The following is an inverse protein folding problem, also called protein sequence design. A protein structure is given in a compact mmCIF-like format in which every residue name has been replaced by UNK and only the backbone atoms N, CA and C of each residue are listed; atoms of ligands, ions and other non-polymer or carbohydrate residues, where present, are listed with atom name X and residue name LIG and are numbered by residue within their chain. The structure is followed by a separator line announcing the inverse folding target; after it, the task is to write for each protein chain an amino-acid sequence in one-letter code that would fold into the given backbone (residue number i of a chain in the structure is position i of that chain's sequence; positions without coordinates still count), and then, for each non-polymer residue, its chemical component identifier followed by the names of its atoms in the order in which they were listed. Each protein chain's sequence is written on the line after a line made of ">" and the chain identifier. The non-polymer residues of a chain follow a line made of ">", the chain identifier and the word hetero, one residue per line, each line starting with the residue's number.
data_IF_923568788768
#
_entry.id   IF_923568788768
#
_cell.length_a   1.000
_cell.length_b   1.000
_cell.length_c   1.000
_cell.angle_alpha   90.00
_cell.angle_beta   90.00
_cell.angle_gamma   90.00
#
_symmetry.space_group_name_H-M   'P 1'
#
loop_
_entity.id
_entity.type
_entity.pdbx_description
1 polymer ?
#
# COMPACT_ATOMS: atom_id res chain seq x y z
N UNK A 1 -54.56 -24.25 23.97
CA UNK A 1 -55.93 -24.47 24.27
C UNK A 1 -57.13 -23.32 23.80
N UNK A 2 -57.07 -23.11 21.97
CA UNK A 2 -57.09 -24.21 21.17
C UNK A 2 -57.45 -23.06 20.11
N UNK A 3 -56.91 -24.03 18.69
CA UNK A 3 -57.77 -23.72 17.10
C UNK A 3 -58.42 -22.28 16.94
N UNK A 4 -58.97 -22.26 15.89
CA UNK A 4 -58.73 -21.67 14.55
C UNK A 4 -58.69 -21.17 13.80
N UNK A 5 -58.78 -20.54 12.84
CA UNK A 5 -59.24 -19.87 11.43
C UNK A 5 -58.84 -18.79 10.87
N UNK A 6 -57.60 -19.36 9.87
CA UNK A 6 -58.11 -19.40 8.89
C UNK A 6 -58.77 -18.30 7.72
N UNK A 7 -58.10 -17.18 7.32
CA UNK A 7 -58.95 -16.74 5.81
C UNK A 7 -57.63 -17.29 4.32
N UNK A 8 -58.06 -17.79 3.66
CA UNK A 8 -57.56 -18.20 2.47
C UNK A 8 -57.20 -17.08 1.60
N UNK A 9 -56.19 -17.13 1.27
CA UNK A 9 -55.99 -16.75 -0.08
C UNK A 9 -55.44 -17.16 -0.67
N UNK A 10 -56.21 -17.51 -2.29
CA UNK A 10 -56.49 -18.63 -3.34
C UNK A 10 -55.13 -18.31 -3.44
N UNK A 11 -54.36 -19.27 -4.16
CA UNK A 11 -54.15 -19.01 -5.46
C UNK A 11 -55.09 -19.56 -7.27
N UNK A 12 -54.65 -19.04 -8.04
CA UNK A 12 -54.30 -20.20 -9.24
C UNK A 12 -53.22 -19.66 -10.21
N UNK A 13 -52.25 -20.57 -10.85
CA UNK A 13 -51.93 -21.41 -11.30
C UNK A 13 -50.52 -21.92 -11.98
N UNK A 14 -49.78 -22.68 -11.72
CA UNK A 14 -49.66 -23.42 -12.81
C UNK A 14 -48.34 -23.20 -13.47
N UNK A 15 -46.88 -23.74 -13.42
CA UNK A 15 -45.92 -23.14 -14.46
C UNK A 15 -44.11 -24.11 -14.21
N UNK A 16 -44.60 -25.43 -12.91
CA UNK A 16 -42.80 -25.87 -12.80
C UNK A 16 -42.56 -26.73 -13.60
N UNK A 17 -41.11 -26.55 -14.54
CA UNK A 17 -40.27 -27.48 -15.33
C UNK A 17 -39.41 -27.86 -13.99
N UNK A 18 -39.11 -29.19 -13.67
CA UNK A 18 -38.19 -30.00 -12.66
C UNK A 18 -37.43 -30.70 -13.87
N UNK A 19 -36.11 -30.83 -13.82
CA UNK A 19 -34.99 -31.66 -13.91
C UNK A 19 -35.37 -33.05 -15.05
N UNK A 20 -34.27 -33.35 -15.59
CA UNK A 20 -33.25 -33.94 -16.30
C UNK A 20 -32.73 -34.34 -17.42
N UNK A 21 -31.24 -34.07 -17.24
CA UNK A 21 -29.98 -35.07 -17.40
C UNK A 21 -29.83 -36.01 -18.23
N UNK A 22 -27.94 -36.14 -18.78
CA UNK A 22 -27.24 -37.12 -19.29
C UNK A 22 -26.84 -36.20 -20.81
N UNK A 23 -25.52 -36.53 -21.25
CA UNK A 23 -24.02 -36.93 -20.87
C UNK A 23 -23.28 -36.79 -22.25
N UNK A 24 -21.91 -36.77 -21.55
CA UNK A 24 -20.76 -37.12 -22.68
C UNK A 24 -19.72 -35.45 -22.05
N UNK A 25 -18.85 -35.78 -21.31
CA UNK A 25 -17.46 -36.85 -21.13
C UNK A 25 -16.56 -37.32 -22.40
N UNK A 26 -15.71 -36.17 -22.23
CA UNK A 26 -14.67 -36.87 -23.19
C UNK A 26 -13.56 -35.12 -22.29
N UNK A 27 -12.66 -35.06 -21.61
CA UNK A 27 -11.75 -36.22 -21.40
C UNK A 27 -9.75 -35.82 -22.20
N UNK A 28 -9.36 -34.96 -21.01
CA UNK A 28 -7.74 -35.36 -21.70
C UNK A 28 -7.04 -34.58 -20.99
N UNK A 29 -6.47 -35.34 -19.68
CA UNK A 29 -4.87 -34.89 -18.85
C UNK A 29 -3.85 -34.72 -19.94
N UNK A 30 -2.65 -33.68 -19.14
CA UNK A 30 -1.06 -33.87 -19.37
C UNK A 30 -0.96 -33.28 -20.86
N UNK A 31 0.02 -32.23 -20.59
CA UNK A 31 1.33 -32.18 -21.15
C UNK A 31 2.23 -31.37 -20.74
N UNK A 32 3.28 -32.01 -19.30
CA UNK A 32 4.36 -31.52 -19.66
C UNK A 32 5.43 -29.94 -19.47
N UNK A 33 5.96 -30.38 -18.44
CA UNK A 33 7.26 -29.10 -17.91
C UNK A 33 8.34 -29.12 -19.54
N UNK A 34 8.71 -28.19 -19.97
CA UNK A 34 10.17 -28.31 -20.85
C UNK A 34 10.26 -26.61 -20.88
N UNK A 35 11.09 -25.13 -20.86
CA UNK A 35 11.73 -25.55 -20.52
C UNK A 35 12.61 -24.29 -19.55
N UNK A 36 13.11 -24.52 -18.64
CA UNK A 36 14.44 -23.58 -17.96
C UNK A 36 15.23 -24.04 -18.80
N UNK A 37 16.30 -23.44 -19.98
CA UNK A 37 17.47 -23.24 -20.34
C UNK A 37 17.83 -22.31 -21.50
N UNK A 38 18.48 -21.14 -21.26
CA UNK A 38 19.56 -20.91 -21.96
C UNK A 38 20.07 -19.52 -20.93
N UNK A 39 20.66 -20.07 -20.32
CA UNK A 39 22.17 -19.45 -19.83
C UNK A 39 23.48 -19.07 -20.68
N UNK A 40 24.12 -18.22 -21.34
CA UNK A 40 25.28 -18.37 -21.56
C UNK A 40 25.67 -17.14 -20.84
N UNK A 41 26.29 -17.19 -19.65
CA UNK A 41 27.76 -15.79 -19.08
C UNK A 41 28.77 -16.60 -20.40
N UNK A 42 29.34 -15.42 -21.35
CA UNK A 42 31.18 -15.21 -20.89
C UNK A 42 31.38 -13.55 -21.79
N UNK A 43 32.48 -13.42 -21.54
CA UNK A 43 33.08 -12.13 -21.93
C UNK A 43 33.27 -10.78 -21.37
N UNK A 44 33.34 -10.69 -20.26
CA UNK A 44 35.09 -9.95 -20.64
C UNK A 44 35.39 -8.76 -21.27
N UNK A 45 35.19 -7.70 -20.68
CA UNK A 45 36.22 -7.17 -20.36
C UNK A 45 37.48 -6.42 -21.56
N UNK A 46 37.25 -5.04 -22.49
CA UNK A 46 38.45 -4.79 -22.83
C UNK A 46 37.65 -3.26 -22.50
N UNK A 47 38.70 -2.91 -21.67
CA UNK A 47 38.74 -1.29 -21.63
C UNK A 47 39.40 -0.17 -23.26
N UNK A 48 38.99 0.85 -23.74
CA UNK A 48 39.65 2.20 -23.95
C UNK A 48 39.03 2.96 -24.71
N UNK A 49 38.95 4.38 -23.93
CA UNK A 49 38.56 5.12 -24.49
C UNK A 49 39.54 6.16 -25.24
N UNK A 50 39.47 6.45 -26.86
CA UNK A 50 40.26 8.01 -26.90
C UNK A 50 40.00 8.10 -28.03
N UNK A 51 39.91 9.45 -27.93
CA UNK A 51 39.15 11.02 -28.94
C UNK A 51 39.81 11.24 -30.36
N UNK A 52 39.69 11.61 -31.34
CA UNK A 52 39.18 13.31 -30.91
C UNK A 52 37.67 14.22 -32.09
N UNK A 53 37.68 14.97 -31.78
CA UNK A 53 37.63 16.66 -32.42
C UNK A 53 36.22 16.70 -33.68
N UNK A 54 35.57 17.49 -33.08
CA UNK A 54 35.05 18.79 -33.88
C UNK A 54 35.05 18.72 -35.50
N UNK A 55 33.62 18.56 -36.10
CA UNK A 55 33.33 20.11 -36.91
C UNK A 55 32.22 19.17 -37.81
N UNK A 56 31.26 21.20 -37.91
CA UNK A 56 30.33 20.54 -39.05
C UNK A 56 28.78 19.98 -39.01
N UNK A 57 27.87 20.69 -39.23
CA UNK A 57 26.81 20.51 -39.57
C UNK A 57 26.15 19.88 -41.02
N UNK A 58 25.21 18.95 -41.54
CA UNK A 58 24.51 19.41 -42.77
C UNK A 58 23.54 18.66 -42.32
N UNK A 59 22.29 19.24 -42.89
CA UNK A 59 20.57 19.05 -43.08
C UNK A 59 20.16 17.72 -44.23
N UNK A 60 19.10 17.31 -43.88
CA UNK A 60 18.04 16.61 -44.58
C UNK A 60 18.48 15.08 -45.19
N UNK A 61 17.83 14.53 -44.94
CA UNK A 61 16.40 13.65 -45.66
C UNK A 61 17.09 12.09 -45.39
N UNK A 62 16.13 11.06 -45.06
CA UNK A 62 15.46 9.97 -45.09
C UNK A 62 16.36 8.99 -45.64
N UNK A 63 16.07 8.10 -44.49
CA UNK A 63 15.85 6.45 -45.16
C UNK A 63 15.57 5.65 -44.12
N UNK A 64 14.83 4.76 -43.75
CA UNK A 64 13.72 3.62 -42.77
C UNK A 64 13.75 3.79 -40.92
N UNK A 65 12.45 3.48 -41.06
CA UNK A 65 12.06 2.97 -39.33
C UNK A 65 12.44 1.64 -39.16
N UNK A 66 12.96 1.20 -37.83
CA UNK A 66 12.71 -0.21 -37.25
C UNK A 66 14.26 -0.28 -36.78
N UNK A 67 15.06 0.25 -35.75
CA UNK A 67 15.21 -0.71 -34.84
C UNK A 67 15.55 0.15 -33.65
N UNK A 68 14.74 0.28 -32.65
CA UNK A 68 14.80 0.81 -31.25
C UNK A 68 13.80 -0.33 -30.47
N UNK A 69 13.61 -1.54 -30.22
CA UNK A 69 13.05 -1.92 -29.40
C UNK A 69 14.12 -2.34 -28.34
N UNK A 70 13.87 -1.62 -26.95
CA UNK A 70 14.13 -1.85 -25.89
C UNK A 70 14.42 -0.69 -25.17
N UNK A 71 13.91 0.29 -25.16
CA UNK A 71 13.95 1.20 -23.46
C UNK A 71 13.23 0.71 -22.84
N UNK A 72 13.41 0.55 -21.38
CA UNK A 72 12.46 0.32 -20.44
C UNK A 72 11.37 1.43 -20.14
N UNK A 73 10.06 1.69 -20.28
CA UNK A 73 8.96 1.91 -20.24
C UNK A 73 9.48 2.88 -18.90
N UNK A 74 9.57 4.38 -18.76
CA UNK A 74 9.66 5.13 -17.71
C UNK A 74 8.49 5.02 -16.68
N UNK A 75 8.40 4.28 -15.61
CA UNK A 75 7.39 4.10 -15.56
C UNK A 75 6.39 5.69 -15.10
N UNK A 76 5.92 6.18 -15.44
CA UNK A 76 4.81 7.41 -15.37
C UNK A 76 4.61 7.52 -13.97
N UNK A 77 4.96 8.15 -13.33
CA UNK A 77 4.35 8.95 -12.35
C UNK A 77 2.68 8.93 -11.89
N UNK A 78 2.57 8.27 -11.54
CA UNK A 78 0.98 8.16 -11.10
C UNK A 78 0.37 9.38 -10.23
N UNK A 79 -0.02 10.48 -10.58
CA UNK A 79 -0.92 11.26 -9.61
C UNK A 79 -1.98 10.31 -8.83
N UNK A 80 -1.72 10.82 -7.01
CA UNK A 80 -2.06 9.70 -5.91
C UNK A 80 -4.00 10.72 -6.05
N UNK A 81 -5.08 9.91 -6.51
CA UNK A 81 -6.20 10.28 -6.18
C UNK A 81 -6.65 9.50 -5.08
N UNK A 82 -6.98 9.91 -3.95
CA UNK A 82 -8.17 8.87 -3.15
C UNK A 82 -9.26 9.39 -3.29
N UNK A 83 -9.78 7.88 -3.50
CA UNK A 83 -11.46 7.90 -4.00
C UNK A 83 -12.00 8.79 -5.39
N UNK A 84 -10.87 8.62 -6.18
CA UNK A 84 -11.37 9.62 -7.50
C UNK A 84 -11.18 11.09 -7.20
N UNK A 85 -10.58 11.64 -5.84
CA UNK A 85 -10.20 13.11 -5.65
C UNK A 85 -9.07 13.75 -5.62
N UNK A 86 -8.37 14.37 -6.50
CA UNK A 86 -6.58 14.66 -6.26
C UNK A 86 -6.69 15.40 -4.73
N UNK A 87 -5.34 15.05 -4.82
CA UNK A 87 -4.49 15.82 -3.08
C UNK A 87 -4.93 17.51 -3.05
N UNK A 88 -5.00 18.50 -4.32
CA UNK A 88 -5.35 19.56 -3.66
C UNK A 88 -6.49 19.85 -3.47
N UNK A 89 -7.17 19.26 -4.43
CA UNK A 89 -8.83 19.10 -4.05
C UNK A 89 -8.90 18.75 -2.72
N UNK A 90 -8.17 17.91 -1.59
CA UNK A 90 -8.82 16.87 -0.66
C UNK A 90 -7.92 17.82 0.05
N UNK A 91 -7.07 19.05 0.01
CA UNK A 91 -6.65 19.97 1.11
C UNK A 91 -7.41 21.07 1.15
N UNK A 92 -8.00 21.63 -0.04
CA UNK A 92 -9.52 22.61 0.01
C UNK A 92 -10.86 22.16 0.50
N UNK A 93 -11.56 20.53 0.02
CA UNK A 93 -11.76 20.42 1.21
C UNK A 93 -12.65 20.65 2.26
N UNK A 94 -14.06 20.80 2.69
CA UNK A 94 -14.26 20.70 4.16
C UNK A 94 -14.04 19.79 4.72
N UNK A 95 -13.88 19.78 6.28
CA UNK A 95 -13.84 18.55 6.94
C UNK A 95 -14.96 17.58 7.12
N UNK A 96 -16.40 18.28 6.72
CA UNK A 96 -17.87 17.16 6.69
C UNK A 96 -17.48 16.31 5.80
N UNK A 97 -17.37 17.24 4.59
CA UNK A 97 -17.30 16.45 2.64
C UNK A 97 -16.11 15.26 2.69
N UNK A 98 -14.74 15.89 3.60
CA UNK A 98 -13.90 14.80 3.67
C UNK A 98 -13.88 13.17 4.82
N UNK A 99 -15.25 13.89 5.69
CA UNK A 99 -15.79 12.40 6.82
C UNK A 99 -16.41 11.58 5.83
N UNK A 100 -17.29 12.13 4.66
CA UNK A 100 -17.63 11.41 3.85
C UNK A 100 -16.89 10.17 3.04
N UNK A 101 -16.31 10.61 2.78
CA UNK A 101 -14.98 9.85 2.06
C UNK A 101 -14.33 8.98 2.45
N UNK A 102 -14.62 8.90 3.71
CA UNK A 102 -13.59 8.05 4.55
C UNK A 102 -14.11 6.95 5.03
N UNK A 103 -13.55 5.36 5.42
CA UNK A 103 -14.08 4.71 5.65
C UNK A 103 -14.99 4.92 7.02
N UNK A 104 -15.84 3.55 7.27
CA UNK A 104 -16.33 3.54 8.43
C UNK A 104 -16.23 3.85 9.72
N UNK A 105 -14.89 3.55 10.18
CA UNK A 105 -13.94 3.30 11.44
C UNK A 105 -13.42 5.02 11.58
N UNK A 106 -12.79 5.52 10.76
CA UNK A 106 -12.48 7.18 10.96
C UNK A 106 -13.40 7.81 10.94
N UNK A 107 -14.59 8.06 9.82
CA UNK A 107 -15.92 8.47 9.81
C UNK A 107 -16.56 8.62 11.26
N UNK A 108 -16.68 7.21 12.23
CA UNK A 108 -17.23 7.19 13.35
C UNK A 108 -16.23 8.18 14.15
N UNK A 109 -15.09 8.23 14.00
CA UNK A 109 -14.24 8.35 15.56
C UNK A 109 -14.11 10.47 15.00
N UNK A 110 -14.22 10.89 13.89
CA UNK A 110 -15.17 11.92 13.45
C UNK A 110 -16.30 12.64 14.16
N UNK A 111 -17.07 12.03 13.92
CA UNK A 111 -18.82 11.66 14.48
C UNK A 111 -19.01 12.02 15.96
N UNK A 112 -17.58 11.20 16.70
CA UNK A 112 -17.71 10.96 18.05
C UNK A 112 -16.92 12.43 18.20
N UNK A 113 -16.18 13.43 17.86
CA UNK A 113 -15.26 14.55 17.84
C UNK A 113 -13.57 13.79 18.31
N UNK A 114 -13.14 15.45 17.74
CA UNK A 114 -11.47 15.26 17.84
C UNK A 114 -11.07 15.59 19.73
N UNK A 115 -10.85 15.08 20.32
CA UNK A 115 -9.95 15.75 21.31
C UNK A 115 -9.44 16.79 21.77
N UNK A 116 -8.65 17.63 22.66
CA UNK A 116 -7.34 18.25 22.66
C UNK A 116 -6.53 18.07 22.32
N UNK A 117 -5.81 16.61 22.47
CA UNK A 117 -4.83 16.27 21.82
C UNK A 117 -4.17 16.15 20.42
N UNK A 118 -5.48 15.76 20.01
CA UNK A 118 -5.14 15.52 18.64
C UNK A 118 -5.14 16.96 17.60
N UNK A 119 -5.97 17.69 18.29
CA UNK A 119 -5.82 19.21 17.53
C UNK A 119 -4.42 20.14 17.46
N UNK A 120 -4.05 19.77 19.38
CA UNK A 120 -2.36 20.20 19.67
C UNK A 120 -1.75 19.34 18.71
N UNK A 121 -1.47 18.00 18.15
CA UNK A 121 -0.83 17.65 17.18
C UNK A 121 -0.67 18.28 15.94
N UNK A 122 -2.12 18.48 15.37
CA UNK A 122 -2.39 18.75 14.22
C UNK A 122 -1.25 20.67 13.64
N UNK A 123 -1.90 21.49 15.19
CA UNK A 123 -0.93 22.72 15.38
C UNK A 123 0.36 22.80 15.49
N UNK A 124 0.81 21.97 15.73
CA UNK A 124 2.48 21.60 16.11
C UNK A 124 2.86 21.35 14.76
N UNK A 125 2.32 20.07 13.90
CA UNK A 125 2.88 19.67 12.47
C UNK A 125 2.57 21.32 11.68
N UNK A 126 1.31 21.86 11.79
CA UNK A 126 1.42 22.99 11.15
C UNK A 126 2.47 23.94 11.32
N UNK A 127 2.94 24.25 12.42
CA UNK A 127 4.30 25.20 12.96
C UNK A 127 5.81 24.52 12.13
N UNK A 128 5.85 23.37 12.74
CA UNK A 128 6.75 22.75 12.11
C UNK A 128 6.58 22.67 10.12
N UNK A 129 5.75 22.70 9.68
CA UNK A 129 6.20 22.74 8.06
C UNK A 129 5.51 23.78 7.80
N UNK A 130 5.54 25.11 8.53
CA UNK A 130 6.01 26.79 8.15
C UNK A 130 7.61 27.01 8.37
N UNK A 131 7.36 26.02 9.50
CA UNK A 131 9.34 26.79 9.81
C UNK A 131 10.37 26.04 8.96
N UNK A 132 10.22 24.68 8.26
CA UNK A 132 11.39 24.32 7.12
C UNK A 132 11.30 24.90 5.99
N UNK A 133 12.56 24.58 6.09
CA UNK A 133 13.08 25.31 4.83
C UNK A 133 12.92 24.99 3.51
N UNK A 134 12.44 25.35 2.23
CA UNK A 134 11.92 25.01 0.99
C UNK A 134 13.09 23.63 0.31
N UNK A 135 12.71 22.41 0.72
CA UNK A 135 13.50 21.36 -0.13
C UNK A 135 13.35 20.59 0.37
N UNK A 136 13.62 21.44 2.34
CA UNK A 136 13.50 20.00 3.30
C UNK A 136 12.73 19.34 4.07
N UNK A 137 13.10 18.34 4.58
CA UNK A 137 11.86 17.99 5.52
C UNK A 137 11.60 18.32 6.95
N UNK A 138 10.67 18.44 7.15
CA UNK A 138 9.78 18.99 8.10
C UNK A 138 10.67 18.64 9.51
N UNK A 139 10.56 19.27 10.73
CA UNK A 139 11.21 18.81 11.81
C UNK A 139 10.66 17.79 12.48
N UNK A 140 11.20 16.55 12.86
CA UNK A 140 10.32 15.46 13.79
C UNK A 140 9.87 15.95 14.90
N UNK A 141 8.37 15.59 14.91
CA UNK A 141 7.35 15.56 15.81
C UNK A 141 7.14 14.31 16.22
N UNK A 142 7.64 14.39 17.85
CA UNK A 142 7.50 13.30 18.32
C UNK A 142 5.82 12.97 19.28
N UNK A 143 5.06 12.12 18.59
CA UNK A 143 3.78 11.64 19.44
C UNK A 143 3.57 10.35 19.95
N UNK A 144 3.15 10.22 21.07
CA UNK A 144 2.36 9.40 21.47
C UNK A 144 1.02 8.62 21.33
N UNK A 145 0.13 9.22 20.37
CA UNK A 145 -1.32 9.46 19.79
C UNK A 145 -1.04 8.56 18.86
N UNK A 146 -0.94 7.28 18.65
CA UNK A 146 -1.13 6.08 18.11
C UNK A 146 -2.73 5.59 17.72
N UNK A 147 -3.60 6.72 17.75
CA UNK A 147 -5.21 6.81 17.87
C UNK A 147 -5.51 7.69 16.78
N UNK A 148 -4.68 8.32 16.11
CA UNK A 148 -4.49 9.41 15.63
C UNK A 148 -4.84 9.26 14.02
N UNK A 149 -5.78 9.35 12.81
CA UNK A 149 -6.04 9.18 11.89
C UNK A 149 -5.17 9.81 10.87
N UNK A 150 -4.67 10.00 9.96
CA UNK A 150 -3.64 10.68 8.73
C UNK A 150 -4.65 11.67 8.01
N UNK A 151 -4.53 13.37 8.23
CA UNK A 151 -5.59 14.10 7.63
C UNK A 151 -4.21 14.76 6.51
N UNK A 152 -5.09 14.92 5.47
CA UNK A 152 -4.56 15.44 4.59
C UNK A 152 -3.67 16.54 4.62
N UNK A 153 -4.10 17.39 5.78
CA UNK A 153 -3.01 18.51 5.66
C UNK A 153 -1.11 17.68 6.29
N UNK A 154 -1.59 16.67 7.00
CA UNK A 154 -0.31 16.50 7.79
C UNK A 154 0.53 15.51 6.54
N UNK A 155 0.24 15.85 5.33
CA UNK A 155 1.04 15.17 3.85
C UNK A 155 2.52 15.79 3.87
N UNK A 156 3.64 15.27 3.52
CA UNK A 156 4.94 15.79 3.68
C UNK A 156 5.49 15.86 5.07
N UNK A 157 4.76 15.59 6.38
CA UNK A 157 5.41 16.03 7.80
C UNK A 157 5.98 14.57 7.78
N UNK A 158 7.03 14.65 9.15
CA UNK A 158 7.71 14.14 9.52
C UNK A 158 7.30 13.83 10.87
N UNK A 159 6.82 12.32 11.54
CA UNK A 159 5.90 12.19 12.86
C UNK A 159 6.82 10.98 13.55
N UNK A 160 7.18 11.48 14.89
CA UNK A 160 8.01 10.35 15.40
C UNK A 160 6.94 9.49 16.56
N UNK A 161 6.26 8.46 15.91
CA UNK A 161 5.92 7.45 16.48
C UNK A 161 5.84 6.58 17.87
N UNK A 162 5.55 6.57 19.44
CA UNK A 162 5.92 6.31 20.26
C UNK A 162 5.80 4.61 19.86
N UNK A 163 6.38 3.58 19.77
CA UNK A 163 6.11 1.93 19.80
C UNK A 163 5.80 1.55 21.18
N UNK A 164 6.75 1.92 21.85
CA UNK A 164 6.65 1.55 23.57
C UNK A 164 7.89 1.65 24.11
N UNK A 165 8.86 1.77 23.08
CA UNK A 165 10.48 2.00 23.30
C UNK A 165 11.10 2.73 22.98
N UNK A 166 10.83 3.14 21.66
CA UNK A 166 11.33 4.09 20.64
C UNK A 166 10.43 4.74 20.45
N UNK A 167 10.42 6.11 19.12
CA UNK A 167 9.95 6.99 18.43
C UNK A 167 10.73 6.24 16.79
N UNK A 168 9.16 6.00 16.63
CA UNK A 168 9.72 5.35 15.00
C UNK A 168 9.41 6.77 14.22
N UNK A 169 10.45 7.21 13.28
CA UNK A 169 10.10 8.58 12.59
C UNK A 169 9.29 7.55 11.37
N UNK A 170 8.41 8.38 11.31
CA UNK A 170 6.98 7.98 9.76
C UNK A 170 6.94 9.29 9.05
N UNK A 171 7.76 9.27 8.02
CA UNK A 171 7.22 10.12 6.83
C UNK A 171 6.00 9.65 6.32
N UNK A 172 5.11 10.86 6.41
CA UNK A 172 3.67 10.57 6.00
C UNK A 172 3.67 10.52 4.71
N UNK A 173 3.25 9.67 3.83
CA UNK A 173 2.98 9.76 2.49
C UNK A 173 1.47 9.79 2.30
N UNK A 174 0.96 10.56 1.13
CA UNK A 174 -0.32 10.25 0.47
C UNK A 174 -1.55 9.34 0.08
N UNK A 175 -0.25 8.00 0.03
CA UNK A 175 -0.98 7.26 0.21
C UNK A 175 -1.46 6.41 1.42
N UNK A 176 -1.38 6.68 2.93
CA UNK A 176 -1.26 6.47 3.93
C UNK A 176 -2.51 7.75 4.34
N UNK A 177 -3.45 8.51 4.05
CA UNK A 177 -4.67 9.33 4.07
C UNK A 177 -5.58 7.98 4.59
N UNK A 178 -6.27 8.29 6.07
CA UNK A 178 -7.66 7.42 6.43
C UNK A 178 -7.09 6.70 6.86
N UNK A 179 -5.69 6.17 7.48
CA UNK A 179 -5.55 5.13 8.47
C UNK A 179 -4.78 5.61 9.70
N UNK A 180 -4.74 4.96 10.29
CA UNK A 180 -4.31 5.20 12.46
C UNK A 180 -2.98 5.06 11.78
N UNK A 181 -1.88 6.13 12.92
CA UNK A 181 -0.75 6.22 13.11
C UNK A 181 0.09 4.52 13.76
N UNK A 182 -1.12 4.05 14.04
CA UNK A 182 -0.55 2.77 14.87
C UNK A 182 -0.03 2.31 14.65
N UNK A 183 -1.16 1.84 12.70
CA UNK A 183 -0.77 0.97 11.80
C UNK A 183 1.17 1.23 10.98
N UNK A 184 2.02 2.58 11.52
CA UNK A 184 2.97 2.51 10.66
C UNK A 184 4.12 2.46 11.89
N UNK A 185 3.55 1.88 13.22
CA UNK A 185 4.75 1.49 13.89
C UNK A 185 4.22 0.32 14.75
N UNK A 186 5.36 -0.75 14.73
CA UNK A 186 4.90 -2.42 15.14
C UNK A 186 5.43 -1.73 16.81
N UNK A 187 5.04 -2.38 17.30
CA UNK A 187 4.99 -2.57 19.13
C UNK A 187 5.47 -3.60 19.24
N UNK A 188 5.45 -4.57 18.61
CA UNK A 188 6.75 -5.59 19.13
C UNK A 188 7.61 -6.17 18.03
N UNK A 189 8.47 -7.13 18.30
CA UNK A 189 9.70 -6.99 17.06
C UNK A 189 9.23 -8.79 16.50
N UNK A 190 9.10 -8.81 15.84
CA UNK A 190 8.19 -9.94 14.65
C UNK A 190 9.56 -11.26 15.29
N UNK A 191 8.81 -12.15 15.80
CA UNK A 191 9.84 -13.15 15.75
C UNK A 191 10.03 -13.95 14.59
N UNK A 192 10.81 -13.88 14.14
CA UNK A 192 11.76 -15.24 13.24
C UNK A 192 12.25 -16.32 13.86
N UNK A 193 11.44 -17.68 13.52
CA UNK A 193 11.91 -18.74 13.91
C UNK A 193 12.98 -19.12 13.78
N UNK A 194 14.25 -19.21 14.41
CA UNK A 194 15.58 -19.79 13.95
C UNK A 194 15.51 -21.40 14.30
N UNK A 195 17.28 -21.76 13.84
CA UNK A 195 17.14 -22.89 14.50
C UNK A 195 16.78 -22.43 16.37
N UNK A 196 17.14 -23.35 16.97
CA UNK A 196 16.28 -23.48 18.40
C UNK A 196 17.92 -22.79 19.08
N UNK A 197 18.32 -22.49 19.41
CA UNK A 197 19.58 -22.18 20.69
C UNK A 197 19.71 -23.00 20.94
N UNK A 198 21.16 -23.38 21.67
CA UNK A 198 21.31 -24.30 22.80
C UNK A 198 21.15 -23.65 23.67
N UNK A 199 19.91 -24.37 24.41
CA UNK A 199 18.90 -23.81 25.87
C UNK A 199 18.07 -22.75 25.17
N UNK A 200 17.62 -23.02 24.12
CA UNK A 200 15.65 -22.96 24.16
C UNK A 200 14.79 -23.63 24.13
N UNK A 201 15.38 -24.81 23.51
CA UNK A 201 14.02 -25.60 24.42
C UNK A 201 14.56 -26.35 25.56
N UNK A 202 12.94 -26.88 26.73
CA UNK A 202 13.73 -27.49 27.83
C UNK A 202 13.92 -28.49 27.32
N UNK A 203 14.84 -29.30 26.78
CA UNK A 203 15.66 -30.89 26.19
C UNK A 203 17.02 -29.99 26.05
N UNK A 204 17.44 -29.00 25.85
CA UNK A 204 18.54 -28.50 25.41
C UNK A 204 19.01 -27.90 26.49
N UNK A 205 18.45 -27.47 27.81
CA UNK A 205 19.17 -26.83 28.71
C UNK A 205 20.17 -27.50 29.66
N UNK A 206 20.34 -28.60 29.59
CA UNK A 206 20.76 -29.79 30.63
C UNK A 206 22.23 -30.12 29.28
N UNK A 207 22.80 -29.55 28.46
CA UNK A 207 23.54 -30.12 27.25
C UNK A 207 24.82 -29.15 28.03
N UNK A 208 25.79 -30.22 28.70
CA UNK A 208 27.00 -29.56 29.10
C UNK A 208 28.04 -28.90 27.32
N UNK A 209 27.87 -27.31 27.46
CA UNK A 209 28.90 -26.49 26.90
C UNK A 209 29.89 -27.25 27.33
N UNK A 210 31.03 -27.58 26.13
CA UNK A 210 32.45 -27.82 26.47
C UNK A 210 33.48 -26.92 25.48
#
# INVERSE_FOLDING_TARGET
>A
MDCVSVYLLGLPDFGNIVVTWAMSFAGNQDFDRKLWSRNPSRGDFTSQPSLPASAAATTMADVDPEVAAGQPKKRTFKKFSYRGVDLDALLDMSTEELVKLFNARPRRRFQRGLKRKPMALIKKLRKAKREAPQGEKPALVRTHLRNMIIVPEMIGSVLGVYNGKTFNPVEIKPEMIGHYLAEFSISYKPVKHGRPGIGATHSSRFIPLK
#
